data_IF_781017029238
#
_entry.id   IF_781017029238
#
_cell.length_a   1.000
_cell.length_b   1.000
_cell.length_c   1.000
_cell.angle_alpha   90.00
_cell.angle_beta   90.00
_cell.angle_gamma   90.00
#
_symmetry.space_group_name_H-M   'P 1'
#
loop_
_entity.id
_entity.type
_entity.pdbx_description
1 polymer ?
#
# COMPACT_ATOMS: atom_id res chain seq x y z
N UNK A 1 22.75 15.90 -7.38
CA UNK A 1 23.19 14.70 -6.54
C UNK A 1 25.11 14.34 -6.88
N UNK A 2 25.75 13.83 -5.79
CA UNK A 2 27.28 13.57 -5.91
C UNK A 2 27.05 11.92 -6.64
N UNK A 3 27.93 11.28 -7.23
CA UNK A 3 28.52 10.24 -7.51
C UNK A 3 28.21 9.44 -6.51
N UNK A 4 28.81 9.93 -5.21
CA UNK A 4 28.81 9.11 -3.77
C UNK A 4 27.38 9.02 -3.36
N UNK A 5 26.32 9.51 -3.14
CA UNK A 5 24.79 10.34 -2.87
C UNK A 5 24.01 9.06 -4.10
N UNK A 6 24.48 8.75 -5.40
CA UNK A 6 23.88 8.15 -6.56
C UNK A 6 24.37 6.46 -5.75
N UNK A 7 25.38 6.08 -6.20
CA UNK A 7 25.70 5.44 -5.25
C UNK A 7 25.03 4.05 -3.79
N UNK A 8 24.86 5.60 -3.45
CA UNK A 8 24.20 4.98 -1.98
C UNK A 8 22.67 4.58 -2.03
N UNK A 9 22.00 5.18 -3.00
CA UNK A 9 20.55 4.40 -3.86
C UNK A 9 20.68 3.39 -4.13
N UNK A 10 21.33 3.09 -4.26
CA UNK A 10 21.48 0.99 -5.36
C UNK A 10 22.30 0.40 -3.91
N UNK A 11 22.64 0.91 -2.91
CA UNK A 11 22.94 0.17 -1.31
C UNK A 11 21.51 0.32 -0.56
N UNK A 12 21.25 -1.10 -0.81
CA UNK A 12 19.47 -1.25 0.11
C UNK A 12 19.96 -1.05 1.55
N UNK A 13 20.87 -1.38 1.89
CA UNK A 13 21.59 -1.14 3.68
C UNK A 13 21.36 0.03 4.16
N UNK A 14 21.56 1.30 3.13
CA UNK A 14 21.45 2.67 3.57
C UNK A 14 20.07 3.33 3.46
N UNK A 15 19.33 2.38 2.42
CA UNK A 15 17.71 3.28 2.31
C UNK A 15 17.05 2.32 3.17
N UNK A 16 17.17 1.16 3.33
CA UNK A 16 16.25 0.11 4.54
C UNK A 16 16.13 0.78 5.67
N UNK A 17 17.38 1.29 6.10
CA UNK A 17 17.46 1.97 7.58
C UNK A 17 16.79 2.90 7.69
N UNK A 18 16.53 4.12 6.58
CA UNK A 18 15.68 5.38 6.85
C UNK A 18 14.19 4.98 6.86
N UNK A 19 13.51 4.01 6.15
CA UNK A 19 12.25 3.19 6.34
C UNK A 19 12.22 2.33 7.32
N UNK A 20 12.80 1.37 7.60
CA UNK A 20 12.78 0.96 9.05
C UNK A 20 12.65 1.77 10.52
N UNK A 21 13.20 2.78 10.44
CA UNK A 21 13.20 3.84 11.60
C UNK A 21 12.00 4.25 11.38
N UNK A 22 11.26 4.79 10.00
CA UNK A 22 10.15 5.35 10.15
C UNK A 22 9.14 5.04 10.74
N UNK A 23 9.04 3.23 10.01
CA UNK A 23 8.13 2.29 10.15
C UNK A 23 8.08 1.49 12.12
N UNK A 24 9.62 1.51 11.96
CA UNK A 24 9.89 1.51 13.96
C UNK A 24 9.30 2.72 14.74
N UNK A 25 9.47 3.91 14.40
CA UNK A 25 8.51 4.92 15.32
C UNK A 25 7.05 5.18 15.60
N UNK A 26 6.25 5.02 14.12
CA UNK A 26 5.20 4.60 13.87
C UNK A 26 4.96 3.15 14.24
N UNK A 27 5.70 2.44 14.82
CA UNK A 27 5.18 0.89 15.53
C UNK A 27 5.34 1.41 17.02
N UNK A 28 6.46 2.21 17.55
CA UNK A 28 6.25 2.03 18.72
C UNK A 28 5.39 3.04 19.26
N UNK A 29 4.58 3.90 18.52
CA UNK A 29 3.88 5.13 18.69
C UNK A 29 2.19 5.26 17.64
N UNK A 30 1.74 4.61 17.06
CA UNK A 30 1.08 4.71 16.45
C UNK A 30 0.04 5.89 16.07
N UNK A 31 0.01 6.47 17.39
CA UNK A 31 -1.04 7.88 17.40
C UNK A 31 -0.21 9.11 16.38
N UNK A 32 1.07 9.01 17.05
CA UNK A 32 1.24 9.99 15.47
C UNK A 32 1.29 10.19 14.48
N UNK A 33 0.60 8.73 13.92
CA UNK A 33 -0.19 8.95 12.44
C UNK A 33 -1.20 8.70 12.25
N UNK A 34 -2.35 9.70 13.13
CA UNK A 34 -3.45 9.25 13.56
C UNK A 34 -4.23 10.49 12.65
N UNK A 35 -3.67 11.31 12.68
CA UNK A 35 -4.01 13.03 11.52
C UNK A 35 -3.03 13.17 10.63
N UNK A 36 -2.30 11.88 9.94
CA UNK A 36 -1.29 12.03 8.73
C UNK A 36 -2.59 11.69 7.54
N UNK A 37 -2.01 12.83 6.41
CA UNK A 37 -2.65 11.86 5.12
C UNK A 37 -1.78 10.65 4.46
N UNK A 38 -2.10 10.42 3.76
CA UNK A 38 -1.63 9.02 3.25
C UNK A 38 -0.19 9.75 2.62
N UNK A 39 0.14 10.93 2.17
CA UNK A 39 1.26 11.48 1.37
C UNK A 39 2.06 11.72 2.34
N UNK A 40 1.79 11.87 3.76
CA UNK A 40 2.74 12.65 5.01
C UNK A 40 3.20 10.88 5.56
N UNK A 41 2.37 10.27 5.52
CA UNK A 41 2.48 8.62 5.90
C UNK A 41 3.89 8.34 4.86
N UNK A 42 3.44 8.28 3.52
CA UNK A 42 4.67 7.18 2.55
C UNK A 42 5.63 8.61 2.23
N UNK A 43 5.65 9.97 2.64
CA UNK A 43 6.78 10.26 1.74
C UNK A 43 8.02 9.93 2.19
N UNK A 44 8.68 9.12 2.44
CA UNK A 44 9.80 8.22 2.88
C UNK A 44 10.18 7.12 2.37
N UNK A 45 9.16 6.52 1.75
CA UNK A 45 8.93 5.57 0.52
C UNK A 45 9.17 6.18 -0.64
N UNK A 46 8.20 7.46 -0.89
CA UNK A 46 8.77 8.42 -1.82
C UNK A 46 9.93 8.76 -2.15
N UNK A 47 10.73 8.85 -1.37
CA UNK A 47 12.06 9.62 -1.37
C UNK A 47 12.57 8.54 -1.53
N UNK A 48 12.56 7.23 -1.09
CA UNK A 48 13.91 5.94 -1.22
C UNK A 48 13.48 5.94 -2.96
N UNK A 49 11.94 5.82 -3.39
CA UNK A 49 11.30 5.44 -4.83
C UNK A 49 12.24 6.61 -5.79
N UNK A 50 12.26 7.66 -5.60
CA UNK A 50 12.87 8.78 -6.65
C UNK A 50 14.26 8.15 -6.80
N UNK A 51 14.83 7.97 -5.23
CA UNK A 51 16.13 7.57 -5.23
C UNK A 51 16.72 6.66 -6.14
N UNK A 52 15.91 5.32 -6.46
CA UNK A 52 16.07 4.60 -7.27
C UNK A 52 15.69 4.52 -8.43
N UNK A 53 14.81 5.24 -8.91
CA UNK A 53 13.87 5.59 -10.06
C UNK A 53 15.37 6.76 -10.82
N UNK A 54 15.90 7.38 -10.20
CA UNK A 54 17.09 8.53 -10.87
C UNK A 54 18.47 7.32 -11.15
N UNK A 55 18.32 6.50 -10.29
CA UNK A 55 19.75 5.28 -10.38
C UNK A 55 19.43 4.36 -11.72
N UNK A 56 18.50 4.18 -12.11
CA UNK A 56 18.20 2.96 -12.58
C UNK A 56 18.88 1.31 -12.06
N UNK A 57 18.67 1.28 -10.72
CA UNK A 57 19.37 0.23 -10.03
C UNK A 57 18.45 -0.86 -10.43
N UNK A 58 17.31 -0.87 -10.67
CA UNK A 58 16.14 -1.89 -10.84
C UNK A 58 15.15 -1.60 -11.91
N UNK A 59 14.41 -2.60 -12.51
CA UNK A 59 13.45 -2.70 -13.21
C UNK A 59 12.30 -1.96 -12.27
N UNK A 60 11.47 -1.04 -13.22
CA UNK A 60 10.18 -0.37 -12.93
C UNK A 60 9.49 -1.29 -12.11
N UNK A 61 8.85 -2.63 -12.58
CA UNK A 61 8.41 -3.73 -11.93
C UNK A 61 9.02 -3.65 -10.46
N UNK A 62 10.66 -3.80 -9.83
CA UNK A 62 10.92 -4.34 -8.84
C UNK A 62 11.03 -3.04 -7.65
N UNK A 63 11.06 -1.52 -8.81
CA UNK A 63 11.02 -0.55 -8.10
C UNK A 63 9.94 0.14 -7.10
N UNK A 64 8.55 -0.19 -8.48
CA UNK A 64 6.84 -0.09 -7.48
C UNK A 64 6.75 -0.97 -6.62
N UNK A 65 7.30 -2.45 -6.95
CA UNK A 65 6.95 -3.45 -6.10
C UNK A 65 7.69 -3.30 -4.49
N UNK A 66 8.45 -2.94 -4.59
CA UNK A 66 9.17 -2.41 -2.95
C UNK A 66 8.58 -1.01 -2.24
N UNK A 67 8.11 -0.15 -3.40
CA UNK A 67 6.98 0.77 -2.61
C UNK A 67 5.96 0.73 -2.38
N UNK A 68 5.13 -0.29 -3.21
CA UNK A 68 3.81 -1.08 -2.14
C UNK A 68 4.37 -1.54 -0.88
N UNK A 69 5.18 -2.52 -1.04
CA UNK A 69 5.89 -2.73 0.54
C UNK A 69 6.49 -1.74 1.61
N UNK A 70 6.56 -1.07 0.74
CA UNK A 70 7.21 0.17 2.09
C UNK A 70 5.72 0.98 2.60
N UNK A 71 4.60 1.43 1.64
CA UNK A 71 3.44 1.91 1.34
C UNK A 71 2.62 0.86 2.78
N UNK A 72 2.42 -0.47 2.88
CA UNK A 72 1.62 -1.49 3.07
C UNK A 72 2.49 -1.27 4.88
N UNK A 73 3.73 -1.88 5.00
CA UNK A 73 4.18 -1.71 6.46
C UNK A 73 3.74 -0.47 7.35
N UNK A 74 4.01 0.55 6.46
CA UNK A 74 3.68 1.92 7.59
C UNK A 74 2.78 2.17 7.88
N UNK A 75 1.52 1.87 6.74
CA UNK A 75 -0.08 1.92 7.14
C UNK A 75 -0.33 0.62 7.73
N UNK A 76 0.19 -0.35 7.63
CA UNK A 76 -0.15 -1.77 8.94
C UNK A 76 -0.01 -0.83 9.94
N UNK A 77 1.27 -0.75 10.56
CA UNK A 77 2.22 -0.11 11.69
C UNK A 77 0.83 0.80 12.28
N UNK A 78 0.57 1.75 11.43
CA UNK A 78 0.29 3.16 11.68
C UNK A 78 -1.20 3.42 12.12
N UNK A 79 -2.10 3.86 10.83
CA UNK A 79 -3.31 3.84 10.67
C UNK A 79 -4.23 3.09 10.93
N UNK A 80 -3.90 2.01 10.57
CA UNK A 80 -4.39 0.05 10.18
C UNK A 80 -4.86 0.15 11.60
N UNK A 81 -3.53 -0.08 12.33
CA UNK A 81 -3.46 -0.62 13.72
C UNK A 81 -4.19 0.17 14.91
N UNK A 82 -4.19 1.71 14.47
CA UNK A 82 -5.47 2.03 15.14
C UNK A 82 -6.78 1.99 15.12
N UNK A 83 -7.45 1.66 13.72
CA UNK A 83 -8.62 0.97 13.33
C UNK A 83 -8.46 -0.34 13.82
N UNK A 84 -7.87 -0.94 14.03
CA UNK A 84 -7.78 -2.84 14.37
C UNK A 84 -8.25 -2.51 15.87
N UNK A 85 -7.31 -1.68 16.81
CA UNK A 85 -7.73 -1.54 18.40
C UNK A 85 -9.33 -1.67 18.45
N UNK A 86 -9.79 -0.22 17.66
CA UNK A 86 -11.12 0.46 17.48
C UNK A 86 -12.00 -1.26 17.44
N UNK A 87 -11.74 -2.00 15.99
CA UNK A 87 -12.38 -3.03 15.33
C UNK A 87 -12.44 -3.81 16.31
N UNK A 88 -11.57 -4.34 16.89
CA UNK A 88 -11.51 -5.52 18.37
C UNK A 88 -12.78 -5.08 19.39
N UNK A 89 -12.45 -3.82 19.75
CA UNK A 89 -13.58 -3.43 20.77
C UNK A 89 -14.76 -3.78 20.49
N UNK A 90 -15.92 -3.67 19.25
CA UNK A 90 -16.74 -4.23 18.46
C UNK A 90 -17.11 -5.30 18.83
N UNK A 91 -18.57 -5.58 19.06
CA UNK A 91 -19.46 -7.11 19.18
C UNK A 91 -19.21 -7.64 17.88
N UNK A 92 -17.97 -9.21 17.97
CA UNK A 92 -17.98 -9.63 16.94
C UNK A 92 -18.87 -10.03 15.97
N UNK A 93 -19.94 -10.06 17.03
CA UNK A 93 -21.43 -10.38 16.01
C UNK A 93 -21.91 -9.27 15.35
N UNK A 94 -21.65 -8.41 14.65
CA UNK A 94 -21.91 -6.98 14.36
C UNK A 94 -20.50 -6.55 13.31
N UNK A 95 -19.48 -7.21 13.67
CA UNK A 95 -18.52 -7.55 12.30
C UNK A 95 -18.55 -8.11 11.02
N UNK A 96 -17.97 -7.90 9.97
CA UNK A 96 -18.49 -8.77 8.60
C UNK A 96 -17.52 -9.70 8.90
N UNK A 97 -18.01 -10.74 7.99
CA UNK A 97 -16.96 -12.22 8.30
C UNK A 97 -15.73 -11.62 7.73
N UNK A 98 -15.22 -11.26 6.72
CA UNK A 98 -13.70 -10.74 6.42
C UNK A 98 -12.94 -9.96 6.98
N UNK A 99 -14.01 -9.17 7.96
CA UNK A 99 -13.19 -8.18 8.84
C UNK A 99 -12.57 -9.30 10.27
N UNK A 100 -13.23 -9.89 10.68
CA UNK A 100 -13.39 -11.07 11.52
C UNK A 100 -12.37 -12.22 11.23
N UNK A 101 -12.23 -12.65 9.94
CA UNK A 101 -11.01 -13.23 8.97
C UNK A 101 -9.97 -12.37 8.91
N UNK A 102 -9.54 -10.99 9.10
CA UNK A 102 -8.76 -10.49 9.30
C UNK A 102 -8.22 -10.21 10.75
N UNK A 103 -8.81 -9.71 11.61
CA UNK A 103 -8.45 -9.64 13.16
C UNK A 103 -7.86 -11.28 13.33
N UNK A 104 -8.29 -11.91 13.08
CA UNK A 104 -7.77 -13.38 13.65
C UNK A 104 -6.34 -13.99 13.01
N UNK A 105 -6.04 -13.15 12.05
CA UNK A 105 -4.62 -13.47 10.93
C UNK A 105 -3.15 -12.68 11.65
N UNK A 106 -2.25 -13.31 11.80
CA UNK A 106 -1.32 -12.87 12.42
C UNK A 106 -0.49 -12.18 11.13
N UNK A 107 -0.96 -12.54 9.60
CA UNK A 107 -0.27 -11.86 8.81
C UNK A 107 -0.84 -11.95 7.84
N UNK A 108 -1.11 -10.52 7.14
CA UNK A 108 -2.41 -10.31 6.16
C UNK A 108 -1.59 -9.24 4.80
N UNK A 109 -0.27 -9.25 4.69
CA UNK A 109 0.38 -8.49 3.75
C UNK A 109 0.23 -9.55 2.46
N UNK A 110 -0.17 -8.77 1.37
CA UNK A 110 -0.38 -10.00 0.73
C UNK A 110 0.21 -8.67 -0.91
N UNK A 111 0.48 -9.64 -2.02
CA UNK A 111 0.66 -8.92 -3.48
C UNK A 111 -0.47 -9.10 -4.15
N UNK A 112 -1.29 -10.05 -4.17
CA UNK A 112 -2.18 -10.77 -5.16
C UNK A 112 -3.87 -9.27 -5.34
N UNK A 113 -3.64 -9.15 -6.46
CA UNK A 113 -4.37 -7.73 -6.84
C UNK A 113 -5.88 -8.22 -6.47
N UNK A 114 -6.64 -9.18 -6.39
CA UNK A 114 -7.73 -9.80 -6.63
C UNK A 114 -7.56 -10.38 -5.09
N UNK A 115 -6.84 -9.82 -3.83
CA UNK A 115 -7.37 -10.32 -2.66
C UNK A 115 -7.17 -9.07 -2.23
N UNK A 116 -6.28 -7.81 -2.56
CA UNK A 116 -6.40 -6.33 -2.01
C UNK A 116 -7.40 -5.96 -2.47
N UNK A 117 -7.70 -5.99 -3.65
CA UNK A 117 -9.46 -5.30 -4.02
C UNK A 117 -10.35 -5.61 -3.41
N UNK A 118 -10.92 -6.96 -2.96
CA UNK A 118 -11.61 -7.67 -2.52
C UNK A 118 -11.97 -7.39 -1.23
N UNK A 119 -10.52 -7.39 -0.35
CA UNK A 119 -10.48 -7.02 1.17
C UNK A 119 -10.90 -5.55 1.34
N UNK A 120 -10.05 -5.00 0.46
CA UNK A 120 -10.54 -3.50 0.12
C UNK A 120 -12.11 -3.02 0.46
N UNK A 121 -12.62 -3.53 -0.74
CA UNK A 121 -13.99 -3.48 -0.47
C UNK A 121 -14.59 -4.04 1.17
N UNK A 122 -14.80 -4.99 1.06
CA UNK A 122 -15.29 -5.82 2.37
C UNK A 122 -14.91 -4.94 3.30
N UNK A 123 -13.68 -4.72 3.60
CA UNK A 123 -13.40 -3.99 5.51
C UNK A 123 -14.17 -2.40 5.34
N UNK A 124 -14.40 -1.97 3.98
CA UNK A 124 -14.79 -0.50 4.19
C UNK A 124 -16.01 -0.15 4.99
N UNK A 125 -16.97 -0.81 5.11
CA UNK A 125 -18.12 -0.59 5.75
C UNK A 125 -18.02 -0.78 6.97
N UNK A 126 -17.44 -1.73 7.50
CA UNK A 126 -16.69 -1.49 9.02
C UNK A 126 -15.70 -0.75 9.47
N UNK A 127 -15.16 -0.36 8.79
CA UNK A 127 -14.18 0.94 8.77
C UNK A 127 -14.79 2.40 8.89
N UNK A 128 -15.73 2.65 7.55
CA UNK A 128 -17.25 3.89 7.86
C UNK A 128 -17.27 3.71 9.31
N UNK A 129 -18.04 3.04 9.78
CA UNK A 129 -18.95 2.48 11.21
C UNK A 129 -17.98 2.96 11.88
N UNK A 130 -16.74 2.43 12.59
CA UNK A 130 -16.39 2.28 13.71
C UNK A 130 -15.09 2.50 14.09
N UNK A 131 -14.68 2.91 12.67
CA UNK A 131 -13.37 3.77 12.92
C UNK A 131 -13.44 5.31 12.72
N UNK A 132 -12.09 5.81 12.96
CA UNK A 132 -11.93 7.13 12.31
C UNK A 132 -12.78 7.81 11.45
N UNK A 133 -13.53 8.67 11.59
CA UNK A 133 -14.44 9.09 10.29
C UNK A 133 -13.19 9.88 9.05
N UNK A 134 -11.76 10.05 9.66
CA UNK A 134 -10.79 10.66 8.81
C UNK A 134 -10.19 9.71 8.78
N UNK A 135 -10.00 8.53 8.65
CA UNK A 135 -9.57 7.15 8.50
C UNK A 135 -10.12 7.03 6.84
N UNK A 136 -11.56 6.63 6.97
CA UNK A 136 -11.97 5.87 5.84
C UNK A 136 -11.45 6.56 4.32
N UNK A 137 -11.65 7.89 4.34
CA UNK A 137 -10.55 8.54 3.24
C UNK A 137 -9.27 7.88 2.89
N UNK A 138 -8.37 7.67 3.84
CA UNK A 138 -6.94 7.33 4.07
C UNK A 138 -6.92 6.04 3.72
N UNK A 139 -7.52 5.30 4.09
CA UNK A 139 -8.07 3.69 3.83
C UNK A 139 -8.44 3.43 2.29
N UNK A 140 -9.71 4.16 1.18
CA UNK A 140 -9.59 4.25 0.39
C UNK A 140 -8.44 4.72 -0.64
N UNK A 141 -7.83 5.85 -0.44
CA UNK A 141 -6.51 6.12 -0.98
C UNK A 141 -5.42 5.04 -0.81
N UNK A 142 -5.02 4.66 0.26
CA UNK A 142 -4.53 2.97 0.37
C UNK A 142 -4.64 2.36 -0.43
N UNK A 143 -5.84 1.83 -0.91
CA UNK A 143 -6.11 1.08 -1.60
C UNK A 143 -5.96 0.91 -3.12
N UNK A 144 -6.34 2.44 -3.30
CA UNK A 144 -6.13 2.99 -4.87
C UNK A 144 -4.63 2.61 -4.97
N UNK A 145 -3.61 3.05 -4.23
CA UNK A 145 -2.63 3.53 -4.63
C UNK A 145 -1.43 2.06 -4.65
N UNK A 146 -2.34 0.88 -3.46
CA UNK A 146 -1.62 -0.54 -3.57
C UNK A 146 -2.06 -1.05 -5.37
N UNK A 147 -3.47 -1.08 -5.77
CA UNK A 147 -3.23 -1.30 -6.82
C UNK A 147 -2.87 -0.72 -7.80
N UNK A 148 -2.65 0.43 -7.79
CA UNK A 148 -1.55 1.45 -8.74
C UNK A 148 -0.43 0.91 -8.78
N UNK A 149 0.00 0.80 -7.61
CA UNK A 149 1.85 0.36 -7.56
C UNK A 149 2.10 -1.18 -8.15
N UNK A 150 1.19 -2.07 -8.04
CA UNK A 150 1.23 -3.04 -8.34
C UNK A 150 0.77 -3.32 -9.65
N UNK A 151 0.66 -2.52 -10.89
CA UNK A 151 -0.21 -1.98 -12.28
C UNK A 151 -1.45 -2.83 -12.04
N UNK A 152 -2.24 -3.56 -10.78
CA UNK A 152 -3.29 -4.46 -11.25
C UNK A 152 -4.70 -2.79 -11.95
N UNK A 153 -4.47 -2.10 -11.72
CA UNK A 153 -5.28 -1.40 -11.85
C UNK A 153 -5.65 -0.89 -13.62
N UNK A 154 -4.08 -0.81 -14.37
CA UNK A 154 -4.19 -0.33 -15.70
C UNK A 154 -3.76 0.94 -15.82
N UNK A 155 -3.99 1.16 -14.62
CA UNK A 155 -3.38 3.00 -15.02
C UNK A 155 -1.33 3.35 -15.00
N UNK A 156 -0.94 1.99 -14.29
CA UNK A 156 0.52 1.88 -14.45
C UNK A 156 0.78 0.97 -15.59
N UNK A 157 1.85 1.33 -16.39
CA UNK A 157 2.51 0.13 -16.87
C UNK A 157 3.86 0.08 -17.18
N UNK A 158 4.45 -0.88 -16.28
CA UNK A 158 5.91 -0.93 -16.38
C UNK A 158 6.76 -0.52 -17.44
N UNK A 159 7.82 -0.11 -17.14
CA UNK A 159 8.99 0.25 -18.56
C UNK A 159 9.60 -1.33 -18.73
N UNK A 160 9.62 -1.85 -19.26
CA UNK A 160 10.23 -3.16 -19.81
C UNK A 160 12.11 -2.57 -20.18
N UNK A 161 12.59 -3.30 -20.17
CA UNK A 161 14.47 -2.30 -21.10
C UNK A 161 14.49 -3.44 -22.00
N UNK A 162 14.96 -2.65 -23.21
CA UNK A 162 14.19 -2.55 -24.71
C UNK A 162 12.73 -2.53 -24.83
N UNK A 163 12.80 -1.99 -26.32
CA UNK A 163 11.33 -1.12 -26.95
C UNK A 163 10.48 -2.12 -27.12
N UNK A 164 10.05 -3.17 -25.98
CA UNK A 164 8.60 -3.69 -26.12
C UNK A 164 7.73 -3.27 -24.27
N UNK A 165 6.88 -2.94 -24.59
CA UNK A 165 6.38 -2.71 -23.45
C UNK A 165 5.51 -4.24 -23.06
N UNK A 166 5.89 -4.82 -21.52
CA UNK A 166 5.22 -5.63 -20.83
C UNK A 166 4.15 -5.77 -20.22
N UNK A 167 3.17 -6.12 -20.98
CA UNK A 167 1.40 -5.96 -19.86
C UNK A 167 2.13 -7.26 -19.09
N UNK A 168 2.57 -6.87 -18.18
CA UNK A 168 2.59 -8.04 -16.87
C UNK A 168 1.42 -8.44 -16.17
N UNK A 169 0.25 -8.44 -17.21
CA UNK A 169 -0.81 -9.49 -17.21
C UNK A 169 -0.60 -10.87 -16.66
N UNK A 170 -0.59 -11.01 -14.84
CA UNK A 170 -0.29 -12.23 -14.42
C UNK A 170 -1.00 -13.37 -15.71
N UNK A 171 -0.38 -14.39 -15.75
CA UNK A 171 -1.32 -15.34 -17.02
C UNK A 171 -2.39 -16.41 -15.80
N UNK A 172 -2.60 -15.72 -14.77
CA UNK A 172 -4.09 -16.17 -14.09
C UNK A 172 -4.60 -15.24 -13.22
N UNK A 173 -4.38 -13.87 -13.70
CA UNK A 173 -5.44 -12.81 -13.65
C UNK A 173 -6.44 -12.53 -14.52
N UNK A 174 -7.24 -13.23 -14.26
CA UNK A 174 -8.59 -13.21 -15.00
C UNK A 174 -8.44 -11.37 -15.13
N UNK A 175 -8.70 -11.02 -16.31
CA UNK A 175 -8.71 -9.47 -16.81
C UNK A 175 -9.64 -8.58 -15.38
N UNK A 176 -9.28 -7.70 -14.66
CA UNK A 176 -10.09 -6.66 -13.90
C UNK A 176 -10.45 -5.67 -14.76
N UNK A 177 -11.38 -6.04 -15.98
CA UNK A 177 -12.13 -4.51 -16.17
C UNK A 177 -12.66 -3.65 -15.65
N UNK A 178 -11.44 -2.57 -15.83
CA UNK A 178 -11.74 -1.16 -14.83
C UNK A 178 -13.13 -0.39 -15.68
N UNK A 179 -13.94 -1.16 -16.24
CA UNK A 179 -14.97 -0.47 -16.93
C UNK A 179 -16.35 -0.33 -16.23
N UNK A 180 -15.92 -1.08 -14.92
CA UNK A 180 -16.74 -1.18 -13.25
C UNK A 180 -16.95 0.13 -12.35
N UNK A 181 -15.79 0.75 -12.99
CA UNK A 181 -15.59 2.04 -11.87
C UNK A 181 -16.56 3.26 -12.29
N UNK A 182 -16.99 3.27 -13.40
CA UNK A 182 -17.42 5.00 -13.83
C UNK A 182 -19.43 4.34 -14.21
N UNK A 183 -19.52 3.36 -14.40
CA UNK A 183 -21.28 3.53 -14.12
C UNK A 183 -21.78 3.99 -12.96
N UNK A 184 -21.44 5.00 -12.05
CA UNK A 184 -22.45 5.52 -11.13
C UNK A 184 -22.88 6.95 -11.53
N UNK A 185 -23.07 6.95 -12.39
CA UNK A 185 -24.09 8.40 -13.30
C UNK A 185 -25.45 7.93 -14.08
N UNK A 186 -26.71 7.76 -13.47
CA UNK A 186 -27.55 7.57 -13.90
C UNK A 186 -28.76 8.30 -12.53
#
# INVERSE_FOLDING_TARGET
MTLTELKACCDDRFTEWKVSSRASEISSDPEISRNMTLTELKKHCDDRFVCLENTYCYKDSYNYQILDECIEDVFQKGPMSLCVKKLREVDPTKLSKCVKDYLEKSDSSTTDCKVIYENGKCYLSDIEKYCDPKFAPVFKQYISLRLYNLACDGRLRYRVGGNGQQNVLNQNSTEFDSANITSGRG
#
